data_IF_457015263756
#
_entry.id   IF_457015263756
#
_cell.length_a   1.000
_cell.length_b   1.000
_cell.length_c   1.000
_cell.angle_alpha   90.00
_cell.angle_beta   90.00
_cell.angle_gamma   90.00
#
_symmetry.space_group_name_H-M   'P 1'
#
loop_
_entity.id
_entity.type
_entity.pdbx_description
1 polymer ?
#
# COMPACT_ATOMS: atom_id res chain seq x y z
N UNK A 1 -7.44 -19.51 -8.40
CA UNK A 1 -6.34 -19.47 -7.48
C UNK A 1 -5.33 -19.69 -8.32
N UNK A 2 -4.64 -17.96 -8.87
CA UNK A 2 -3.27 -18.32 -9.35
C UNK A 2 -1.69 -18.87 -8.76
N UNK A 3 -0.89 -20.08 -8.55
CA UNK A 3 -0.33 -20.26 -7.86
C UNK A 3 0.90 -19.49 -8.14
N UNK A 4 1.39 -18.96 -7.38
CA UNK A 4 2.44 -18.35 -7.19
C UNK A 4 3.98 -18.95 -7.67
N UNK A 5 4.94 -18.31 -8.69
CA UNK A 5 5.72 -19.53 -9.25
C UNK A 5 6.69 -19.69 -8.14
N UNK A 6 7.03 -21.35 -8.33
CA UNK A 6 8.21 -21.46 -7.41
C UNK A 6 9.43 -21.28 -7.94
N UNK A 7 9.99 -20.43 -7.20
CA UNK A 7 11.78 -20.18 -7.85
C UNK A 7 12.35 -21.47 -8.12
N UNK A 8 12.57 -21.66 -9.29
CA UNK A 8 13.92 -22.65 -9.64
C UNK A 8 15.05 -21.86 -9.26
N UNK A 9 15.82 -23.03 -8.18
CA UNK A 9 17.20 -22.59 -8.25
C UNK A 9 18.42 -22.65 -8.75
N UNK A 10 18.84 -21.41 -8.96
CA UNK A 10 19.71 -21.08 -9.89
C UNK A 10 19.56 -20.42 -11.53
N UNK A 11 18.26 -20.14 -11.92
CA UNK A 11 17.26 -19.84 -12.69
C UNK A 11 18.30 -18.19 -12.72
N UNK A 12 18.92 -17.70 -13.86
CA UNK A 12 19.41 -16.13 -14.30
C UNK A 12 18.37 -15.53 -15.39
N UNK A 13 17.73 -14.47 -14.99
CA UNK A 13 16.62 -14.08 -15.76
C UNK A 13 16.95 -12.69 -16.25
N UNK A 14 16.65 -12.43 -17.10
CA UNK A 14 16.20 -10.96 -17.73
C UNK A 14 15.16 -10.23 -17.26
N UNK A 15 15.09 -8.75 -17.27
CA UNK A 15 14.24 -8.24 -16.84
C UNK A 15 12.55 -8.85 -17.30
N UNK A 16 12.86 -9.19 -18.84
CA UNK A 16 11.71 -9.27 -19.50
C UNK A 16 11.39 -10.61 -18.67
N UNK A 17 11.95 -11.43 -18.61
CA UNK A 17 11.52 -12.95 -18.06
C UNK A 17 11.16 -12.46 -16.97
N UNK A 18 11.25 -11.97 -15.92
CA UNK A 18 11.38 -11.93 -14.23
C UNK A 18 9.63 -11.21 -14.52
N UNK A 19 9.77 -10.19 -15.41
CA UNK A 19 8.25 -9.36 -15.52
C UNK A 19 7.29 -10.54 -15.57
N UNK A 20 7.28 -11.04 -16.76
CA UNK A 20 6.56 -12.10 -17.38
C UNK A 20 5.86 -12.97 -16.35
N UNK A 21 7.15 -13.23 -15.22
CA UNK A 21 6.80 -14.43 -13.98
C UNK A 21 6.05 -13.99 -13.24
N UNK A 22 5.51 -12.04 -13.14
CA UNK A 22 4.78 -12.02 -12.09
C UNK A 22 3.41 -11.47 -13.13
N UNK A 23 3.70 -11.33 -14.33
CA UNK A 23 2.45 -10.69 -15.11
C UNK A 23 2.69 -9.00 -15.24
N UNK A 24 3.84 -8.81 -15.09
CA UNK A 24 4.39 -7.26 -15.21
C UNK A 24 4.76 -6.95 -16.50
N UNK A 25 4.19 -5.80 -16.72
CA UNK A 25 5.22 -4.62 -17.81
C UNK A 25 6.66 -4.83 -17.61
N UNK A 26 7.33 -4.96 -18.62
CA UNK A 26 9.14 -4.54 -18.09
C UNK A 26 9.14 -2.92 -17.70
N UNK A 27 8.79 -2.30 -17.91
CA UNK A 27 8.80 -0.88 -17.47
C UNK A 27 8.53 -0.95 -16.41
N UNK A 28 7.70 -1.49 -15.74
CA UNK A 28 7.34 -1.59 -14.13
C UNK A 28 8.29 -1.68 -13.61
N UNK A 29 9.21 -2.65 -13.68
CA UNK A 29 10.58 -3.47 -13.15
C UNK A 29 11.53 -2.28 -13.60
N UNK A 30 11.67 -1.46 -14.50
CA UNK A 30 12.65 -0.83 -14.70
C UNK A 30 12.69 0.74 -13.66
N UNK A 31 11.35 1.21 -13.60
CA UNK A 31 10.99 1.55 -12.42
C UNK A 31 11.32 1.15 -11.07
N UNK A 32 11.36 0.31 -10.76
CA UNK A 32 11.78 -0.04 -9.12
C UNK A 32 13.04 -0.13 -9.48
N UNK A 33 13.79 -0.33 -10.11
CA UNK A 33 15.18 -0.49 -10.56
C UNK A 33 15.84 0.91 -10.20
N UNK A 34 15.06 1.67 -10.93
CA UNK A 34 15.60 3.27 -10.63
C UNK A 34 15.51 3.75 -9.55
N UNK A 35 14.25 3.53 -8.66
CA UNK A 35 13.87 3.69 -7.26
C UNK A 35 14.98 3.09 -6.43
N UNK A 36 15.39 1.88 -6.23
CA UNK A 36 16.58 0.63 -5.31
C UNK A 36 15.38 -0.04 -4.97
N UNK A 37 14.22 -0.48 -5.51
CA UNK A 37 13.54 -1.40 -5.09
C UNK A 37 14.02 -3.07 -5.25
N UNK A 38 14.26 -3.07 -6.87
CA UNK A 38 14.92 -4.40 -7.13
C UNK A 38 16.49 -3.80 -7.66
N UNK A 39 17.22 -4.67 -7.50
CA UNK A 39 18.93 -4.16 -8.32
C UNK A 39 18.80 -5.48 -9.40
N UNK A 40 19.91 -5.75 -10.66
CA UNK A 40 20.08 -7.26 -10.61
C UNK A 40 21.45 -7.46 -10.11
N UNK A 41 21.59 -8.71 -9.94
CA UNK A 41 22.57 -9.42 -9.08
C UNK A 41 24.08 -9.76 -10.07
N UNK A 42 23.88 -9.45 -10.99
CA UNK A 42 25.10 -9.32 -11.99
C UNK A 42 24.94 -8.87 -13.32
N UNK A 43 26.18 -8.82 -14.14
CA UNK A 43 25.92 -8.54 -15.45
C UNK A 43 26.75 -9.66 -16.19
N UNK A 44 26.10 -10.21 -17.38
CA UNK A 44 26.82 -10.98 -17.93
C UNK A 44 26.72 -10.65 -19.65
N UNK A 45 27.58 -10.56 -19.99
CA UNK A 45 28.03 -9.69 -21.35
C UNK A 45 27.77 -8.49 -21.51
N UNK A 46 27.73 -7.60 -20.74
CA UNK A 46 26.86 -6.24 -20.57
C UNK A 46 25.18 -6.15 -20.17
N UNK A 47 24.63 -7.51 -19.97
CA UNK A 47 22.90 -7.56 -19.98
C UNK A 47 23.00 -7.85 -18.33
N UNK A 48 21.75 -7.09 -17.75
CA UNK A 48 21.49 -7.10 -16.24
C UNK A 48 21.07 -9.01 -16.66
N UNK A 49 21.35 -9.63 -15.21
CA UNK A 49 20.68 -10.89 -14.94
C UNK A 49 20.27 -10.84 -13.57
N UNK A 50 19.29 -11.25 -13.49
CA UNK A 50 18.40 -11.40 -12.11
C UNK A 50 17.94 -12.91 -11.78
N UNK A 51 18.64 -12.88 -10.15
CA UNK A 51 18.22 -14.58 -9.47
C UNK A 51 17.12 -14.67 -8.54
N UNK A 52 16.94 -16.15 -8.15
CA UNK A 52 15.94 -16.23 -7.45
C UNK A 52 15.65 -14.91 -6.34
N UNK A 53 16.84 -14.75 -5.29
CA UNK A 53 16.44 -13.33 -4.87
C UNK A 53 15.42 -12.22 -5.11
N UNK A 54 15.87 -12.34 -6.41
CA UNK A 54 14.72 -10.97 -7.00
C UNK A 54 13.95 -11.17 -6.86
N UNK A 55 13.17 -12.88 -7.52
CA UNK A 55 12.31 -12.82 -7.56
C UNK A 55 11.26 -13.02 -6.19
N UNK A 56 12.35 -13.55 -5.41
CA UNK A 56 11.18 -13.23 -3.63
C UNK A 56 10.71 -11.89 -3.59
N UNK A 57 12.19 -10.58 -3.83
CA UNK A 57 11.68 -9.80 -3.61
C UNK A 57 10.84 -9.01 -4.66
N UNK A 58 10.77 -8.90 -5.19
CA UNK A 58 9.61 -8.81 -6.35
C UNK A 58 8.30 -9.36 -6.15
N UNK A 59 7.93 -10.36 -5.49
CA UNK A 59 6.69 -11.06 -4.83
C UNK A 59 6.55 -10.38 -3.38
N UNK A 60 7.17 -10.02 -2.99
CA UNK A 60 7.30 -9.63 -1.60
C UNK A 60 7.07 -7.76 -1.90
N UNK A 61 7.65 -7.32 -2.76
CA UNK A 61 6.73 -5.52 -3.42
C UNK A 61 5.80 -6.08 -3.80
N UNK A 62 4.97 -6.77 -4.72
CA UNK A 62 3.65 -7.11 -5.03
C UNK A 62 2.49 -7.43 -3.75
N UNK A 63 3.04 -8.25 -2.92
CA UNK A 63 1.93 -8.12 -1.75
C UNK A 63 2.35 -7.30 -0.92
N UNK A 64 2.74 -6.48 -0.38
CA UNK A 64 3.26 -5.33 0.18
C UNK A 64 2.51 -4.14 -0.49
N UNK A 65 2.69 -4.31 -2.11
CA UNK A 65 1.11 -3.26 -2.64
C UNK A 65 -0.47 -3.72 -2.55
N UNK A 66 -0.32 -4.81 -2.43
CA UNK A 66 -1.69 -5.61 -2.05
C UNK A 66 -2.49 -5.34 -1.08
N UNK A 67 -1.30 -4.67 0.00
CA UNK A 67 -1.98 -4.47 1.59
C UNK A 67 -1.53 -2.99 1.75
N UNK A 68 -1.72 -2.10 0.85
CA UNK A 68 -1.37 -0.60 0.56
C UNK A 68 0.01 -0.31 1.17
N UNK A 69 1.06 -0.83 1.28
CA UNK A 69 2.39 -0.17 1.55
C UNK A 69 2.58 0.68 0.41
N UNK A 70 3.36 1.77 0.79
CA UNK A 70 4.03 2.43 -0.58
C UNK A 70 4.99 1.99 -0.79
N UNK A 71 5.88 1.90 -2.14
CA UNK A 71 6.59 1.93 -2.48
C UNK A 71 8.33 2.73 -1.44
N UNK A 72 8.30 3.91 -1.31
CA UNK A 72 9.28 4.11 -0.48
C UNK A 72 8.90 3.70 1.28
N UNK A 73 8.03 3.34 1.59
CA UNK A 73 8.35 2.29 2.72
C UNK A 73 8.58 0.78 2.57
N UNK A 74 8.18 0.31 1.48
CA UNK A 74 9.03 -0.86 0.79
C UNK A 74 10.60 -1.00 0.88
N UNK A 75 10.94 0.19 -0.23
CA UNK A 75 12.21 0.36 -0.16
C UNK A 75 13.20 0.41 1.35
N UNK A 76 12.68 1.39 2.18
CA UNK A 76 13.04 1.25 3.08
C UNK A 76 13.18 0.10 4.18
N UNK A 77 11.82 -0.62 4.15
CA UNK A 77 11.88 -2.10 4.89
C UNK A 77 12.90 -3.09 3.98
N UNK A 78 12.97 -3.28 2.53
CA UNK A 78 13.82 -4.21 1.77
C UNK A 78 15.23 -3.37 1.75
N UNK A 79 16.12 -2.37 1.70
CA UNK A 79 16.86 -2.02 2.06
C UNK A 79 17.60 -1.89 3.59
N UNK A 80 16.92 -2.49 4.58
CA UNK A 80 17.43 -3.05 6.07
C UNK A 80 17.84 -3.92 6.37
N UNK A 81 18.93 -4.25 6.80
CA UNK A 81 19.54 -5.36 7.46
C UNK A 81 18.65 -5.74 8.68
N UNK A 82 18.27 -4.66 9.21
CA UNK A 82 17.80 -5.03 10.72
C UNK A 82 16.43 -5.68 10.64
N UNK A 83 16.13 -6.66 11.04
CA UNK A 83 14.90 -7.43 11.33
C UNK A 83 13.95 -6.56 11.99
N UNK A 84 14.59 -5.89 13.25
CA UNK A 84 13.71 -4.45 14.18
C UNK A 84 13.08 -3.84 13.20
N UNK A 85 14.46 -3.06 12.68
CA UNK A 85 13.72 -2.13 12.03
C UNK A 85 12.04 -2.07 11.40
N UNK A 86 12.66 -3.82 10.03
CA UNK A 86 11.42 -3.84 9.02
C UNK A 86 10.10 -4.13 10.06
N UNK A 87 10.18 -4.83 11.21
CA UNK A 87 8.83 -4.80 11.86
C UNK A 87 8.32 -3.74 12.18
N UNK A 88 9.11 -2.60 12.65
CA UNK A 88 8.63 -0.98 12.99
C UNK A 88 8.00 -0.31 11.85
N UNK A 89 8.78 -0.70 10.89
CA UNK A 89 7.96 -0.49 9.43
C UNK A 89 5.97 -0.96 9.58
N UNK A 90 5.89 -2.48 9.46
CA UNK A 90 4.93 -3.09 9.31
C UNK A 90 3.89 -3.10 10.62
N UNK A 91 4.47 -2.47 11.70
CA UNK A 91 3.35 -2.10 12.83
C UNK A 91 2.64 -0.48 12.24
N UNK A 92 3.48 0.60 12.17
CA UNK A 92 3.31 1.46 11.95
C UNK A 92 1.91 1.57 11.05
N UNK A 93 2.11 0.84 9.65
CA UNK A 93 1.49 0.83 8.94
C UNK A 93 -0.06 0.17 9.20
N UNK A 94 0.60 -1.03 10.42
CA UNK A 94 -0.66 -1.68 10.92
C UNK A 94 -1.61 -0.74 11.23
N UNK A 95 -1.14 0.28 12.06
CA UNK A 95 -1.44 1.20 12.98
C UNK A 95 -2.07 2.06 12.58
N UNK A 96 -1.68 2.55 11.46
CA UNK A 96 -2.69 3.39 10.47
C UNK A 96 -4.04 2.68 9.49
N UNK A 97 -3.87 1.51 9.33
CA UNK A 97 -4.87 0.80 9.13
C UNK A 97 -6.18 0.60 9.70
N UNK A 98 -5.48 0.81 11.27
CA UNK A 98 -6.20 0.49 12.24
C UNK A 98 -7.33 1.63 12.55
N UNK A 99 -6.38 3.02 12.38
CA UNK A 99 -7.00 4.11 12.57
C UNK A 99 -7.82 4.24 11.47
N UNK A 100 -7.66 4.20 10.40
CA UNK A 100 -8.48 3.99 9.11
C UNK A 100 -10.07 3.47 9.49
N UNK A 101 -10.01 2.02 10.23
CA UNK A 101 -10.96 1.38 10.00
C UNK A 101 -11.64 1.96 10.79
N UNK A 102 -11.44 2.43 12.35
CA UNK A 102 -11.85 3.04 13.26
C UNK A 102 -12.73 4.32 12.64
N UNK A 103 -12.04 5.25 11.88
CA UNK A 103 -13.22 6.24 11.37
C UNK A 103 -13.93 5.88 10.37
N UNK A 104 -13.59 5.01 9.43
CA UNK A 104 -14.75 4.29 8.54
C UNK A 104 -15.49 3.39 9.44
N UNK A 105 -15.74 2.91 10.16
CA UNK A 105 -16.50 2.15 11.36
C UNK A 105 -17.42 3.81 11.56
N UNK A 106 -16.94 4.40 12.69
CA UNK A 106 -17.97 5.34 12.89
C UNK A 106 -18.43 6.25 11.96
N UNK A 107 -18.14 6.68 10.76
CA UNK A 107 -18.60 7.16 10.02
C UNK A 107 -20.02 6.23 9.57
N UNK A 108 -19.68 4.97 9.16
CA UNK A 108 -21.03 4.41 8.76
C UNK A 108 -22.12 4.15 9.66
N UNK A 109 -21.37 3.84 11.25
CA UNK A 109 -22.52 4.23 12.44
C UNK A 109 -23.45 5.25 12.46
N UNK A 110 -22.73 6.62 11.78
CA UNK A 110 -23.56 7.52 11.88
C UNK A 110 -24.34 7.30 10.51
N UNK A 111 -23.86 6.99 9.58
CA UNK A 111 -25.00 6.63 8.58
C UNK A 111 -25.99 5.71 8.61
N UNK A 112 -25.91 4.85 9.02
CA UNK A 112 -26.56 3.83 9.73
C UNK A 112 -27.75 4.48 10.50
N UNK A 113 -27.67 5.04 11.71
CA UNK A 113 -28.23 5.88 12.80
C UNK A 113 -29.16 7.05 11.82
N UNK A 114 -28.38 7.47 10.99
CA UNK A 114 -29.72 8.45 10.09
C UNK A 114 -30.66 7.62 8.73
N UNK A 115 -30.29 6.65 8.32
CA UNK A 115 -30.73 5.94 7.58
C UNK A 115 -32.42 5.28 8.42
N UNK A 116 -31.52 4.88 9.51
CA UNK A 116 -33.00 3.54 10.97
C UNK A 116 -33.61 4.76 11.44
N UNK A 117 -33.29 6.01 11.48
CA UNK A 117 -33.47 7.43 12.44
C UNK A 117 -35.36 6.85 12.41
N UNK A 118 -36.11 6.88 13.68
CA UNK A 118 -37.70 6.72 13.76
C UNK A 118 -38.27 8.09 13.40
N UNK A 119 -37.42 9.41 13.42
CA UNK A 119 -37.68 11.02 13.22
C UNK A 119 -37.73 11.22 11.80
N UNK A 120 -38.79 11.95 11.34
CA UNK A 120 -38.61 11.90 9.87
C UNK A 120 -37.46 12.88 9.68
N UNK A 121 -37.09 13.94 9.86
CA UNK A 121 -36.28 14.74 9.83
C UNK A 121 -34.82 14.08 10.43
N UNK A 122 -33.71 13.25 10.05
CA UNK A 122 -33.07 13.04 11.16
C UNK A 122 -31.93 13.95 11.85
N UNK A 123 -32.06 15.39 11.29
CA UNK A 123 -30.60 16.09 11.58
C UNK A 123 -31.51 17.33 13.00
N UNK A 124 -33.36 16.58 13.17
CA UNK A 124 -33.91 17.28 14.45
C UNK A 124 -33.77 15.98 15.66
N UNK A 125 -33.05 14.66 15.40
CA UNK A 125 -32.61 14.09 16.07
C UNK A 125 -31.82 14.16 17.12
N UNK A 126 -31.85 14.23 18.50
CA UNK A 126 -30.86 13.97 19.32
C UNK A 126 -29.80 13.25 19.70
N UNK A 127 -30.17 12.08 19.22
CA UNK A 127 -29.13 11.03 18.85
C UNK A 127 -28.01 11.53 17.70
N UNK A 128 -28.68 12.07 17.04
CA UNK A 128 -27.97 11.81 16.14
C UNK A 128 -27.14 13.59 15.87
N UNK A 129 -27.67 14.55 16.67
CA UNK A 129 -26.62 15.37 17.22
C UNK A 129 -26.04 14.88 18.11
N UNK A 130 -25.92 14.46 18.76
CA UNK A 130 -25.20 14.28 20.06
C UNK A 130 -23.82 12.82 19.18
N UNK A 131 -24.21 12.27 18.44
CA UNK A 131 -23.04 11.54 17.93
C UNK A 131 -22.23 12.90 16.15
N UNK A 132 -22.94 13.45 16.29
CA UNK A 132 -22.28 14.81 15.13
C UNK A 132 -21.17 15.18 15.92
N UNK A 133 -21.65 16.14 17.36
CA UNK A 133 -21.04 16.37 18.21
C UNK A 133 -19.60 15.51 19.31
N UNK A 134 -19.91 14.64 19.09
CA UNK A 134 -19.35 13.56 19.65
C UNK A 134 -17.29 14.08 19.26
N UNK A 135 -16.50 13.56 20.32
CA UNK A 135 -14.80 13.88 19.65
C UNK A 135 -14.51 12.62 18.51
N UNK A 136 -15.25 11.65 18.10
CA UNK A 136 -14.97 10.95 16.74
C UNK A 136 -15.52 11.53 15.65
N UNK A 137 -15.64 12.87 15.36
CA UNK A 137 -16.18 13.33 14.15
C UNK A 137 -15.36 14.82 14.03
N UNK A 138 -13.91 15.06 14.28
CA UNK A 138 -13.29 15.83 14.30
C UNK A 138 -12.97 15.49 12.04
N UNK A 139 -13.58 16.52 11.39
CA UNK A 139 -13.52 17.21 10.39
C UNK A 139 -11.77 17.55 9.74
N UNK A 140 -10.79 17.57 10.49
CA UNK A 140 -9.38 17.85 10.55
C UNK A 140 -8.70 16.74 9.81
N UNK A 141 -9.49 15.51 9.33
CA UNK A 141 -8.71 14.68 8.41
C UNK A 141 -8.93 14.43 6.96
N UNK A 142 -10.19 15.05 7.01
CA UNK A 142 -10.40 14.94 5.16
C UNK A 142 -9.78 16.55 4.43
N UNK A 143 -9.21 17.19 4.69
CA UNK A 143 -8.97 18.37 4.34
C UNK A 143 -6.98 18.57 3.81
N UNK A 144 -6.67 17.23 4.65
CA UNK A 144 -5.32 16.98 4.00
C UNK A 144 -5.09 16.22 2.41
N UNK A 145 -6.27 15.83 2.17
CA UNK A 145 -5.87 14.84 0.68
C UNK A 145 -6.72 15.65 -0.36
N UNK A 146 -6.49 16.52 -1.18
CA UNK A 146 -6.65 16.93 -2.26
C UNK A 146 -6.41 18.01 -2.61
N UNK A 147 -5.82 18.87 -2.63
CA UNK A 147 -5.30 19.90 -3.20
C UNK A 147 -4.31 20.02 -4.71
N UNK A 148 -4.84 19.85 -5.46
CA UNK A 148 -3.96 19.74 -6.98
C UNK A 148 -3.73 21.56 -7.22
N UNK A 149 -2.28 21.60 -7.09
CA UNK A 149 -1.89 22.63 -7.44
C UNK A 149 -1.83 22.93 -8.78
N UNK A 150 -2.75 23.74 -9.28
CA UNK A 150 -2.78 24.48 -10.62
C UNK A 150 -1.70 25.24 -10.41
N UNK A 151 -0.66 25.14 -11.47
CA UNK A 151 -0.52 26.45 -11.55
C UNK A 151 -0.54 26.69 -13.06
N UNK A 152 -1.58 27.90 -12.90
CA UNK A 152 -1.26 28.73 -14.57
C UNK A 152 -0.07 29.34 -14.55
N UNK A 153 0.67 29.44 -15.75
CA UNK A 153 1.12 30.32 -16.50
C UNK A 153 2.22 30.12 -17.60
#
# INVERSE_FOLDING_TARGET
MKSSPVPVEGAELTIGELAAQFGLATHVLRHWESVGLIKPDRRVNGRRRYTSAQLTRVAIIMRGREVGIGLDQLRMMLGVEDAAARRAVLQRHRDELDRRIAVATASRDLLDHALDCPVEDFLQCPDFQRLVQGPGCRLDTLTKEGRPTGEDD
#
